data_IF_538857287640
#
_entry.id   IF_538857287640
#
_cell.length_a   1.000
_cell.length_b   1.000
_cell.length_c   1.000
_cell.angle_alpha   90.00
_cell.angle_beta   90.00
_cell.angle_gamma   90.00
#
_symmetry.space_group_name_H-M   'P 1'
#
loop_
_entity.id
_entity.type
_entity.pdbx_description
1 polymer ?
#
# COMPACT_ATOMS: atom_id res chain seq x y z
N UNK A 1 -9.04 32.68 -19.93
CA UNK A 1 -9.72 32.38 -18.90
C UNK A 1 -8.66 31.75 -18.15
N UNK A 2 -7.62 32.49 -16.99
CA UNK A 2 -6.55 31.64 -16.59
C UNK A 2 -7.04 30.95 -15.35
N UNK A 3 -7.12 29.57 -15.14
CA UNK A 3 -7.58 29.12 -14.18
C UNK A 3 -6.25 28.79 -13.05
N UNK A 4 -6.27 29.78 -12.55
CA UNK A 4 -5.03 29.39 -10.84
C UNK A 4 -5.09 28.63 -9.98
N UNK A 5 -4.64 27.32 -10.28
CA UNK A 5 -4.78 26.30 -9.62
C UNK A 5 -3.75 26.59 -8.13
N UNK A 6 -4.27 27.13 -7.09
CA UNK A 6 -3.70 27.15 -5.65
C UNK A 6 -3.38 26.09 -5.68
N UNK A 7 -2.36 25.29 -5.51
CA UNK A 7 -1.48 24.46 -4.51
C UNK A 7 -1.26 25.25 -3.24
N UNK A 8 -2.26 24.76 -2.11
CA UNK A 8 -1.71 24.76 -0.82
C UNK A 8 -1.15 23.39 -0.09
N UNK A 9 -0.33 23.67 -0.02
CA UNK A 9 0.78 23.00 0.96
C UNK A 9 0.51 23.40 2.17
N UNK A 10 -0.17 22.75 2.69
CA UNK A 10 0.41 22.74 4.45
C UNK A 10 0.99 21.92 4.80
N UNK A 11 2.41 21.93 5.30
CA UNK A 11 3.41 21.58 6.23
C UNK A 11 3.40 22.66 7.06
N UNK A 12 2.75 21.59 8.15
CA UNK A 12 2.82 22.00 9.60
C UNK A 12 3.56 20.65 10.05
N UNK A 13 5.43 21.44 10.29
CA UNK A 13 6.19 20.51 11.27
C UNK A 13 5.70 20.99 12.66
N UNK A 14 4.44 19.78 13.20
CA UNK A 14 4.58 19.71 14.67
C UNK A 14 5.30 18.90 14.83
N UNK A 15 5.37 18.50 16.41
CA UNK A 15 5.92 17.83 17.50
C UNK A 15 5.87 16.58 17.60
N UNK A 16 5.14 15.99 16.40
CA UNK A 16 4.63 14.49 15.97
C UNK A 16 4.68 13.92 14.79
N UNK A 17 6.19 14.27 14.32
CA UNK A 17 6.05 13.33 12.66
C UNK A 17 5.45 14.08 11.63
N UNK A 18 5.84 13.29 10.10
CA UNK A 18 5.37 13.86 9.18
C UNK A 18 4.30 13.89 8.99
N UNK A 19 3.42 14.97 8.58
CA UNK A 19 1.85 14.84 8.11
C UNK A 19 1.53 15.23 6.39
N UNK A 20 1.57 15.24 5.67
CA UNK A 20 1.28 15.59 4.35
C UNK A 20 -0.21 15.69 3.96
N UNK A 21 -0.69 16.63 3.68
CA UNK A 21 -1.93 16.70 3.10
C UNK A 21 -2.06 17.03 1.64
N UNK A 22 -2.64 16.54 0.50
CA UNK A 22 -3.08 17.36 -0.47
C UNK A 22 -4.29 16.84 -1.41
N UNK A 23 -5.16 18.33 -1.66
CA UNK A 23 -6.50 18.20 -1.76
C UNK A 23 -6.98 18.67 -3.08
N UNK A 24 -7.32 18.16 -3.97
CA UNK A 24 -7.49 18.84 -5.29
C UNK A 24 -9.61 18.42 -5.28
N UNK A 25 -10.24 19.04 -5.86
CA UNK A 25 -11.59 18.39 -6.49
C UNK A 25 -12.14 17.11 -6.31
N UNK A 26 -11.44 15.83 -6.83
CA UNK A 26 -11.32 14.83 -7.14
C UNK A 26 -10.40 13.19 -6.72
N UNK A 27 -9.10 14.13 -5.61
CA UNK A 27 -8.85 13.45 -4.91
C UNK A 27 -8.19 13.75 -3.86
N UNK A 28 -8.05 13.74 -2.33
CA UNK A 28 -7.90 13.60 -1.33
C UNK A 28 -6.66 13.13 -0.78
N UNK A 29 -5.05 13.23 -0.84
CA UNK A 29 -4.48 12.24 -0.47
C UNK A 29 -3.79 12.47 1.09
N UNK A 30 -3.87 11.84 1.95
CA UNK A 30 -3.09 12.41 3.41
C UNK A 30 -2.20 10.92 3.75
N UNK A 31 -1.21 11.67 4.18
CA UNK A 31 0.17 10.70 4.77
C UNK A 31 0.33 11.20 6.16
N UNK A 32 0.77 10.29 6.81
CA UNK A 32 1.40 10.32 7.99
C UNK A 32 2.51 9.16 8.54
N UNK A 33 3.27 9.78 8.87
CA UNK A 33 4.57 8.80 9.45
C UNK A 33 5.20 9.76 10.49
N UNK A 34 5.52 8.69 11.61
CA UNK A 34 5.81 9.08 12.83
C UNK A 34 7.38 9.68 12.46
N UNK A 35 8.04 10.14 13.81
CA UNK A 35 9.37 11.10 13.53
C UNK A 35 10.28 9.53 13.54
N UNK A 36 9.70 8.77 14.48
CA UNK A 36 10.48 7.47 15.21
C UNK A 36 10.64 6.33 13.90
N UNK A 37 9.96 6.36 12.51
CA UNK A 37 10.03 5.88 11.43
C UNK A 37 10.34 6.61 10.36
N UNK A 38 11.14 8.06 10.40
CA UNK A 38 11.31 8.08 9.34
C UNK A 38 12.68 7.93 9.01
N UNK A 39 12.73 7.28 7.79
CA UNK A 39 14.09 6.81 7.21
C UNK A 39 14.23 5.23 7.44
N UNK A 40 13.18 4.53 8.19
CA UNK A 40 13.21 3.24 7.87
C UNK A 40 12.51 2.69 6.61
N UNK A 41 13.45 1.93 6.74
CA UNK A 41 12.56 0.71 5.35
C UNK A 41 11.73 0.13 5.57
N UNK A 42 11.20 -0.13 6.78
CA UNK A 42 9.74 -0.54 7.24
C UNK A 42 8.77 0.83 8.20
N UNK A 43 8.48 1.59 8.26
CA UNK A 43 8.22 2.20 8.47
C UNK A 43 6.60 1.67 9.39
N UNK A 44 6.85 1.09 10.17
CA UNK A 44 5.49 0.50 10.74
C UNK A 44 4.98 1.67 11.98
N UNK A 45 3.25 1.66 11.46
CA UNK A 45 2.37 2.33 11.52
C UNK A 45 2.31 3.69 10.58
N UNK A 46 3.04 3.67 10.12
CA UNK A 46 2.76 5.03 8.99
C UNK A 46 1.39 4.51 8.24
N UNK A 47 1.19 5.74 7.50
CA UNK A 47 -0.27 5.48 6.88
C UNK A 47 -0.48 6.49 5.97
N UNK A 48 -0.86 6.19 4.39
CA UNK A 48 -1.24 6.69 3.42
C UNK A 48 -2.93 6.17 3.04
N UNK A 49 -3.75 7.36 2.96
CA UNK A 49 -4.54 7.49 2.67
C UNK A 49 -5.19 8.16 1.34
N UNK A 50 -6.01 7.35 0.42
CA UNK A 50 -6.20 8.20 -1.20
C UNK A 50 -7.86 7.95 -0.80
N UNK A 51 -8.57 9.32 -1.16
CA UNK A 51 -10.09 9.24 -1.28
C UNK A 51 -10.36 10.30 -1.90
N UNK A 52 -11.38 9.30 -2.93
CA UNK A 52 -12.47 10.16 -3.97
C UNK A 52 -13.61 11.07 -2.84
N UNK A 53 -13.43 12.35 -3.05
CA UNK A 53 -14.68 13.00 -1.70
C UNK A 53 -15.85 13.12 -2.85
N UNK A 54 -16.04 12.93 -4.17
CA UNK A 54 -17.09 12.34 -4.87
C UNK A 54 -18.17 11.01 -4.76
N UNK A 55 -17.27 9.98 -4.34
CA UNK A 55 -18.09 8.93 -4.52
C UNK A 55 -17.75 8.64 -3.23
N UNK A 56 -17.04 9.29 -2.20
CA UNK A 56 -16.25 8.65 -0.41
C UNK A 56 -15.76 7.25 -0.91
N UNK A 57 -14.96 6.77 -2.08
CA UNK A 57 -14.05 5.49 -1.98
C UNK A 57 -12.70 6.16 -1.45
N UNK A 58 -12.28 5.28 -0.91
CA UNK A 58 -10.60 5.34 -0.23
C UNK A 58 -10.40 3.97 -0.54
N UNK A 59 -8.66 4.83 -0.45
CA UNK A 59 -7.55 3.52 -0.31
C UNK A 59 -6.99 4.07 1.23
N UNK A 60 -6.90 2.80 1.87
CA UNK A 60 -5.91 3.08 3.33
C UNK A 60 -4.99 1.72 3.37
N UNK A 61 -3.57 2.43 3.42
CA UNK A 61 -2.66 1.65 3.56
C UNK A 61 -2.36 1.92 4.93
N UNK A 62 -2.23 0.65 5.63
CA UNK A 62 -0.96 1.21 6.81
C UNK A 62 -0.04 0.21 6.48
N UNK A 63 1.06 0.50 7.35
CA UNK A 63 2.47 -0.43 7.30
C UNK A 63 1.94 -1.54 8.92
N UNK A 64 2.17 -2.30 8.91
CA UNK A 64 1.64 -3.25 9.89
C UNK A 64 2.89 -4.21 10.93
N UNK A 65 4.29 -4.01 10.05
CA UNK A 65 5.09 -4.57 10.40
C UNK A 65 6.33 -5.36 9.39
N UNK A 66 6.91 -6.05 9.38
CA UNK A 66 7.39 -7.33 8.73
C UNK A 66 6.70 -8.45 8.76
N UNK A 67 7.00 -9.81 8.03
CA UNK A 67 6.61 -10.60 7.93
C UNK A 67 8.18 -11.57 6.82
N UNK A 68 8.45 -12.83 7.47
CA UNK A 68 8.79 -13.83 6.95
C UNK A 68 8.43 -13.95 5.46
N UNK A 69 8.99 -14.27 4.29
CA UNK A 69 8.65 -15.00 3.10
C UNK A 69 9.70 -15.77 2.80
N UNK A 70 9.93 -16.72 2.18
CA UNK A 70 11.28 -17.50 1.55
C UNK A 70 12.46 -17.71 1.61
N UNK A 71 12.51 -17.55 3.21
CA UNK A 71 13.94 -16.67 3.92
C UNK A 71 14.47 -15.61 3.86
N UNK A 72 13.64 -14.36 3.47
CA UNK A 72 13.97 -12.94 3.57
C UNK A 72 12.92 -12.63 4.45
N UNK A 73 13.32 -11.72 5.04
CA UNK A 73 12.02 -10.53 5.46
C UNK A 73 11.57 -9.65 4.68
N UNK A 74 10.32 -9.40 4.80
CA UNK A 74 9.58 -8.19 3.87
C UNK A 74 9.09 -7.23 4.75
N UNK A 75 8.97 -6.15 4.38
CA UNK A 75 8.47 -5.08 5.12
C UNK A 75 6.80 -5.42 4.80
N UNK A 76 5.34 -5.14 5.94
CA UNK A 76 4.13 -5.87 5.43
C UNK A 76 3.46 -4.76 5.82
N UNK A 77 2.53 -4.34 4.70
CA UNK A 77 1.38 -3.36 4.85
C UNK A 77 -0.20 -4.09 4.55
N UNK A 78 -1.50 -3.37 5.26
CA UNK A 78 -2.30 -3.85 5.03
C UNK A 78 -3.13 -3.05 4.36
N UNK A 79 -3.46 -2.73 3.27
CA UNK A 79 -4.75 -2.00 2.61
C UNK A 79 -5.98 -2.49 2.06
N UNK A 80 -6.44 -1.20 2.78
CA UNK A 80 -8.31 -1.41 2.37
C UNK A 80 -8.95 -0.51 1.41
N UNK A 81 -9.64 -1.13 0.34
CA UNK A 81 -10.07 0.11 -0.59
C UNK A 81 -11.46 -0.05 -0.87
N UNK A 82 -12.23 0.78 -0.85
CA UNK A 82 -13.70 0.53 -1.12
C UNK A 82 -14.67 1.82 -0.42
N UNK A 83 -15.95 1.49 0.68
CA UNK A 83 -16.30 2.52 1.23
C UNK A 83 -16.42 1.64 2.42
N UNK A 84 -17.04 2.55 3.34
CA UNK A 84 -17.67 1.56 5.12
C UNK A 84 -18.48 0.33 4.60
N UNK A 85 -19.45 0.20 3.74
CA UNK A 85 -20.17 -0.93 3.97
C UNK A 85 -19.82 -2.04 2.66
N UNK A 86 -18.90 -1.55 1.82
CA UNK A 86 -18.42 -2.62 0.82
C UNK A 86 -16.82 -2.49 0.57
N UNK A 87 -15.77 -3.31 1.62
CA UNK A 87 -14.33 -2.70 1.26
C UNK A 87 -13.64 -4.22 0.48
N UNK A 88 -12.51 -4.11 0.15
CA UNK A 88 -11.72 -4.93 -0.40
C UNK A 88 -10.53 -5.24 0.66
N UNK A 89 -9.58 -6.42 1.02
CA UNK A 89 -8.49 -6.17 1.83
C UNK A 89 -7.69 -6.99 0.53
N UNK A 90 -6.24 -5.98 1.12
CA UNK A 90 -4.99 -6.46 -0.10
C UNK A 90 -4.26 -6.58 1.20
N UNK A 91 -2.73 -7.13 0.88
CA UNK A 91 -1.69 -7.08 1.92
C UNK A 91 -0.66 -6.85 0.76
N UNK A 92 0.16 -6.00 1.06
CA UNK A 92 1.52 -5.90 0.21
C UNK A 92 2.56 -5.77 1.50
N UNK A 93 3.54 -6.27 0.46
CA UNK A 93 5.04 -7.08 1.21
C UNK A 93 6.02 -6.26 0.25
N UNK A 94 7.14 -6.00 0.92
CA UNK A 94 8.19 -5.45 -0.41
C UNK A 94 9.76 -6.09 0.90
N UNK A 95 10.49 -6.07 -0.17
CA UNK A 95 11.66 -6.55 0.34
C UNK A 95 12.59 -4.83 0.81
N UNK A 96 13.87 -5.03 1.44
CA UNK A 96 14.68 -3.61 1.26
C UNK A 96 15.30 -3.75 0.02
N UNK A 97 15.80 -4.14 -0.40
CA UNK A 97 16.05 -4.11 -1.84
C UNK A 97 15.36 -3.84 -2.88
N UNK A 98 14.13 -4.19 -2.70
CA UNK A 98 12.85 -4.07 -3.81
C UNK A 98 12.70 -4.85 -5.09
N UNK A 99 13.35 -6.36 -4.66
CA UNK A 99 13.96 -7.31 -5.49
C UNK A 99 12.84 -8.08 -5.29
N UNK A 100 12.38 -7.95 -4.05
CA UNK A 100 10.99 -8.83 -3.81
C UNK A 100 9.35 -8.45 -3.45
N UNK A 101 8.49 -8.37 -3.57
CA UNK A 101 7.23 -8.13 -3.56
C UNK A 101 6.01 -9.09 -3.25
N UNK A 102 5.35 -8.98 -2.38
CA UNK A 102 4.26 -9.70 -2.86
C UNK A 102 2.89 -9.21 -2.48
N UNK A 103 1.79 -9.54 -3.28
CA UNK A 103 0.89 -8.95 -3.14
C UNK A 103 -0.26 -9.55 -2.80
N UNK A 104 -1.33 -10.19 -1.82
CA UNK A 104 -2.20 -10.53 -1.80
C UNK A 104 -3.71 -10.06 -1.35
N UNK A 105 -4.66 -10.41 -2.81
CA UNK A 105 -5.91 -9.96 -2.35
C UNK A 105 -6.84 -11.22 -1.71
N UNK A 106 -7.35 -10.55 -0.64
CA UNK A 106 -8.22 -11.50 0.02
C UNK A 106 -10.00 -11.21 0.09
N UNK A 107 -10.40 -12.65 0.24
CA UNK A 107 -11.77 -13.03 -0.47
C UNK A 107 -12.70 -12.31 1.14
N UNK A 108 -13.95 -11.80 0.92
CA UNK A 108 -14.98 -12.27 1.54
C UNK A 108 -15.03 -12.92 3.09
N UNK A 109 -14.46 -13.68 2.67
CA UNK A 109 -13.96 -15.14 3.66
C UNK A 109 -13.06 -14.73 4.38
N UNK A 110 -12.11 -13.74 4.05
CA UNK A 110 -10.70 -13.78 4.69
C UNK A 110 -9.49 -14.88 3.84
N UNK A 111 -10.44 -15.60 2.85
CA UNK A 111 -8.89 -16.75 2.36
C UNK A 111 -7.99 -16.18 0.86
N UNK A 112 -7.45 -16.23 0.73
CA UNK A 112 -6.54 -15.72 -0.37
C UNK A 112 -7.79 -16.07 -1.87
N UNK A 113 -7.86 -14.75 -2.57
CA UNK A 113 -8.49 -14.94 -3.70
C UNK A 113 -7.48 -15.20 -4.98
N UNK A 114 -6.34 -14.41 -5.04
CA UNK A 114 -4.73 -14.28 -5.63
C UNK A 114 -3.51 -13.70 -4.53
N UNK A 115 -2.93 -14.37 -5.30
CA UNK A 115 -1.75 -14.09 -5.03
C UNK A 115 -0.24 -13.77 -5.74
N UNK A 116 -0.32 -12.42 -6.17
CA UNK A 116 1.24 -12.00 -6.78
C UNK A 116 2.25 -11.69 -6.11
N UNK A 117 3.18 -12.74 -6.36
CA UNK A 117 4.85 -12.70 -5.98
C UNK A 117 5.73 -12.39 -7.59
N UNK A 118 6.63 -11.61 -6.91
CA UNK A 118 7.71 -10.79 -7.56
C UNK A 118 8.85 -10.87 -7.19
N UNK A 119 10.21 -11.86 -7.59
CA UNK A 119 11.12 -12.37 -6.86
C UNK A 119 12.20 -12.50 -7.65
N UNK A 120 13.40 -11.34 -8.03
CA UNK A 120 14.38 -11.68 -8.91
C UNK A 120 14.35 -11.55 -10.49
N UNK A 121 12.84 -11.30 -10.92
CA UNK A 121 12.96 -10.97 -12.38
C UNK A 121 11.61 -12.19 -12.36
N UNK A 122 11.31 -13.12 -11.80
CA UNK A 122 10.56 -14.05 -11.88
C UNK A 122 9.33 -13.44 -11.70
N UNK A 123 7.92 -13.84 -12.04
CA UNK A 123 6.66 -13.37 -11.77
C UNK A 123 5.69 -14.80 -11.12
N UNK A 124 5.25 -14.53 -10.05
CA UNK A 124 4.38 -15.89 -10.01
C UNK A 124 2.96 -15.61 -9.65
N UNK A 125 1.80 -15.99 -10.08
CA UNK A 125 0.42 -15.84 -9.81
C UNK A 125 -0.14 -17.37 -9.27
N UNK A 126 -0.76 -16.71 -8.24
CA UNK A 126 -1.37 -18.19 -7.66
C UNK A 126 -2.88 -17.44 -7.39
N UNK A 127 -3.77 -18.42 -7.81
CA UNK A 127 -5.21 -18.35 -7.05
C UNK A 127 -5.60 -18.85 -6.08
N UNK A 128 -7.15 -18.45 -5.75
CA UNK A 128 -7.63 -18.65 -4.47
C UNK A 128 -7.06 -20.28 -4.39
N UNK A 129 -7.25 -21.14 -5.64
CA UNK A 129 -7.36 -22.95 -5.49
C UNK A 129 -6.01 -23.51 -5.31
N UNK A 130 -5.05 -21.99 -5.13
CA UNK A 130 -3.37 -22.59 -5.49
C UNK A 130 -3.11 -22.94 -6.53
N UNK A 131 -3.82 -22.68 -7.51
CA UNK A 131 -3.43 -23.37 -9.02
C UNK A 131 -1.86 -21.83 -9.26
N UNK A 132 -1.15 -22.36 -9.45
CA UNK A 132 0.23 -21.75 -10.02
C UNK A 132 0.63 -21.30 -11.19
N UNK A 133 0.78 -19.74 -11.79
CA UNK A 133 1.06 -19.56 -12.87
C UNK A 133 2.30 -18.62 -13.22
N UNK A 134 3.54 -18.89 -13.87
CA UNK A 134 5.09 -18.30 -13.99
C UNK A 134 4.98 -17.55 -14.85
N UNK A 135 5.68 -16.60 -14.96
CA UNK A 135 6.15 -15.85 -15.92
C UNK A 135 7.53 -15.58 -15.82
N UNK A 136 8.64 -15.47 -16.50
CA UNK A 136 9.83 -14.82 -16.09
C UNK A 136 10.84 -15.21 -17.06
N UNK A 137 12.03 -14.86 -17.52
CA UNK A 137 13.77 -14.98 -18.49
C UNK A 137 14.05 -16.30 -17.33
N UNK A 138 14.33 -17.33 -17.76
CA UNK A 138 15.02 -18.37 -18.12
C UNK A 138 16.40 -17.58 -18.61
N UNK A 139 17.24 -16.92 -17.92
CA UNK A 139 18.58 -16.76 -18.45
C UNK A 139 19.25 -18.09 -18.45
#
# INVERSE_FOLDING_TARGET
>A
MLLTTALLASGCLGDSGTKISISSNDTEINVSISEQAEGDWCPVGAQVQIKNPTTGKALNMTVTGTEEFENETLCKSMIITGNEENNTRYEYMWSQDKNTTVWTKYGEDGNISIRYIYEDGKKTIIDGAGRTLEFGVRL
#
